data_IF_875799622117
#
_entry.id   IF_875799622117
#
_cell.length_a   1.000
_cell.length_b   1.000
_cell.length_c   1.000
_cell.angle_alpha   90.00
_cell.angle_beta   90.00
_cell.angle_gamma   90.00
#
_symmetry.space_group_name_H-M   'P 1'
#
loop_
_entity.id
_entity.type
_entity.pdbx_description
1 polymer ?
#
# COMPACT_ATOMS: atom_id res chain seq x y z
N UNK A 1 15.48 37.47 -15.90
CA UNK A 1 14.74 37.37 -17.08
C UNK A 1 13.05 36.92 -15.97
N UNK A 2 11.92 37.51 -16.07
CA UNK A 2 10.88 37.27 -15.74
C UNK A 2 10.71 35.56 -16.50
N UNK A 3 10.16 35.08 -15.05
CA UNK A 3 10.07 33.43 -15.65
C UNK A 3 8.22 33.70 -15.98
N UNK A 4 8.21 33.11 -17.10
CA UNK A 4 7.04 33.20 -18.28
C UNK A 4 6.26 32.39 -17.63
N UNK A 5 4.64 33.13 -16.89
CA UNK A 5 3.39 32.11 -16.43
C UNK A 5 3.46 31.33 -17.48
N UNK A 6 2.21 30.01 -16.48
CA UNK A 6 2.12 29.05 -17.53
C UNK A 6 0.81 29.73 -18.18
N UNK A 7 0.05 30.73 -17.89
CA UNK A 7 -1.29 31.64 -18.48
C UNK A 7 -0.48 31.21 -19.63
N UNK A 8 0.57 32.60 -20.03
CA UNK A 8 1.23 32.84 -20.98
C UNK A 8 1.75 31.71 -21.72
N UNK A 9 2.81 30.72 -21.25
CA UNK A 9 3.09 29.32 -21.96
C UNK A 9 1.66 29.21 -22.82
N UNK A 10 0.61 28.60 -22.08
CA UNK A 10 -0.27 28.56 -23.08
C UNK A 10 -1.51 29.42 -24.14
N UNK A 11 -0.93 30.96 -23.85
CA UNK A 11 -1.71 31.66 -24.91
C UNK A 11 -2.88 31.90 -23.82
N UNK A 12 -3.41 31.74 -22.73
CA UNK A 12 -4.81 32.27 -22.19
C UNK A 12 -4.47 33.21 -21.13
N UNK A 13 -5.97 33.39 -21.01
CA UNK A 13 -5.95 34.85 -19.86
C UNK A 13 -5.79 34.11 -18.03
N UNK A 14 -5.98 34.62 -17.60
CA UNK A 14 -5.37 33.99 -15.65
C UNK A 14 -6.76 33.54 -15.54
N UNK A 15 -8.57 33.87 -15.82
CA UNK A 15 -9.36 33.82 -15.46
C UNK A 15 -9.77 32.75 -16.47
N UNK A 16 -9.22 32.07 -17.66
CA UNK A 16 -9.66 31.09 -18.40
C UNK A 16 -10.36 29.66 -17.94
N UNK A 17 -11.14 29.09 -17.95
CA UNK A 17 -11.89 28.29 -18.18
C UNK A 17 -10.79 26.81 -18.08
N UNK A 18 -11.29 25.79 -17.83
CA UNK A 18 -10.45 24.17 -17.77
C UNK A 18 -10.49 24.06 -19.19
N UNK A 19 -12.10 24.14 -19.86
CA UNK A 19 -11.94 23.66 -21.26
C UNK A 19 -10.88 24.77 -22.06
N UNK A 20 -11.07 26.04 -21.76
CA UNK A 20 -10.30 26.88 -22.59
C UNK A 20 -8.75 26.82 -22.42
N UNK A 21 -8.14 25.86 -21.04
CA UNK A 21 -6.74 25.77 -20.49
C UNK A 21 -6.82 24.67 -21.73
N UNK A 22 -7.65 23.12 -21.81
CA UNK A 22 -7.33 22.32 -22.54
C UNK A 22 -7.70 22.30 -23.92
N UNK A 23 -8.01 23.12 -24.25
CA UNK A 23 -8.27 23.64 -25.90
C UNK A 23 -6.88 24.23 -26.76
N UNK A 24 -6.46 25.06 -25.35
CA UNK A 24 -5.27 25.59 -25.95
C UNK A 24 -3.61 24.86 -25.98
N UNK A 25 -3.92 23.94 -24.78
CA UNK A 25 -2.77 22.52 -24.47
C UNK A 25 -2.89 22.06 -25.71
N UNK A 26 -4.24 21.46 -26.43
CA UNK A 26 -4.40 20.95 -27.36
C UNK A 26 -4.02 21.36 -28.79
N UNK A 27 -3.81 22.61 -28.60
CA UNK A 27 -3.59 23.69 -29.74
C UNK A 27 -2.18 23.50 -30.24
N UNK A 28 -1.22 23.62 -28.42
CA UNK A 28 0.06 23.76 -28.95
C UNK A 28 0.82 22.34 -28.79
N UNK A 29 -0.09 21.42 -28.38
CA UNK A 29 0.85 19.69 -28.42
C UNK A 29 0.42 18.93 -30.01
N UNK A 30 -0.48 19.55 -30.67
CA UNK A 30 -0.24 19.28 -32.07
C UNK A 30 0.89 20.41 -32.51
N UNK A 31 0.74 21.22 -32.51
CA UNK A 31 1.87 22.04 -33.41
C UNK A 31 3.54 21.80 -32.75
N UNK A 32 3.57 21.45 -31.53
CA UNK A 32 4.97 20.98 -31.22
C UNK A 32 5.39 19.20 -31.13
N UNK A 33 4.66 19.01 -31.53
CA UNK A 33 4.49 17.36 -31.53
C UNK A 33 5.94 16.76 -32.00
N UNK A 34 6.63 15.75 -31.25
CA UNK A 34 7.81 15.25 -31.93
C UNK A 34 7.58 14.86 -32.87
N UNK A 35 6.35 13.64 -33.34
CA UNK A 35 6.64 13.42 -34.53
C UNK A 35 6.21 14.69 -35.94
N UNK A 36 5.93 15.73 -35.77
CA UNK A 36 5.64 16.83 -36.58
C UNK A 36 6.87 17.21 -36.72
N UNK A 37 7.80 17.73 -35.79
CA UNK A 37 9.07 18.61 -35.15
C UNK A 37 10.07 17.67 -35.36
N UNK A 38 10.34 16.48 -35.70
CA UNK A 38 11.67 15.61 -35.73
C UNK A 38 13.05 16.19 -35.50
N UNK A 39 13.88 16.56 -34.38
CA UNK A 39 15.24 17.05 -34.27
C UNK A 39 15.30 18.72 -34.04
N UNK A 40 14.07 19.44 -33.93
CA UNK A 40 13.65 20.31 -33.44
C UNK A 40 14.01 20.46 -32.41
N UNK A 41 14.80 20.96 -31.52
CA UNK A 41 15.09 21.34 -30.08
C UNK A 41 13.82 22.06 -29.54
N UNK A 42 13.73 23.10 -30.47
CA UNK A 42 13.03 24.44 -29.80
C UNK A 42 11.47 24.04 -29.89
N UNK A 43 11.25 23.41 -30.35
CA UNK A 43 9.53 22.54 -30.54
C UNK A 43 9.77 21.84 -29.29
N UNK A 44 10.80 20.45 -29.14
CA UNK A 44 10.73 19.83 -27.70
C UNK A 44 10.60 20.77 -26.39
N UNK A 45 11.37 21.57 -26.53
CA UNK A 45 11.41 22.60 -25.33
C UNK A 45 10.05 23.56 -24.93
N UNK A 46 9.14 23.70 -26.01
CA UNK A 46 8.08 24.68 -26.34
C UNK A 46 6.66 23.54 -25.83
N UNK A 47 6.74 22.50 -26.28
CA UNK A 47 6.05 20.87 -26.14
C UNK A 47 6.33 20.93 -24.88
N UNK A 48 7.54 20.69 -23.47
CA UNK A 48 7.71 20.37 -22.38
C UNK A 48 6.69 21.33 -21.45
N UNK A 49 7.09 23.07 -21.89
CA UNK A 49 6.65 23.88 -21.00
C UNK A 49 5.14 23.99 -21.23
N UNK A 50 4.57 23.68 -22.20
CA UNK A 50 3.12 23.43 -22.78
C UNK A 50 2.45 22.17 -21.52
N UNK A 51 3.06 21.29 -21.91
CA UNK A 51 2.98 20.46 -20.85
C UNK A 51 2.60 20.38 -19.21
N UNK A 52 4.24 21.17 -19.05
CA UNK A 52 3.55 21.29 -17.41
C UNK A 52 2.88 22.43 -17.37
N UNK A 53 2.98 23.27 -18.19
CA UNK A 53 1.91 24.70 -17.39
C UNK A 53 0.14 23.80 -17.90
N UNK A 54 0.41 22.61 -18.95
CA UNK A 54 -1.32 22.06 -19.24
C UNK A 54 -1.49 21.30 -17.52
N UNK A 55 -0.31 20.39 -16.70
CA UNK A 55 -0.61 19.47 -15.37
C UNK A 55 -0.85 20.37 -14.45
N UNK A 56 -0.51 21.31 -14.12
CA UNK A 56 -0.77 22.28 -13.04
C UNK A 56 -1.94 22.61 -13.41
N UNK A 57 -2.44 23.90 -14.85
CA UNK A 57 -3.81 24.31 -14.71
C UNK A 57 -4.57 23.88 -14.54
N UNK A 58 -4.59 22.52 -15.39
CA UNK A 58 -5.96 21.54 -15.28
C UNK A 58 -6.39 21.31 -14.12
N UNK A 59 -5.81 21.51 -13.18
CA UNK A 59 -6.36 20.73 -11.63
C UNK A 59 -6.42 21.77 -10.78
N UNK A 60 -7.64 22.22 -10.28
CA UNK A 60 -8.24 22.75 -9.50
C UNK A 60 -7.37 22.99 -8.19
N UNK A 61 -6.66 22.42 -7.54
CA UNK A 61 -5.87 22.80 -6.32
C UNK A 61 -4.58 23.03 -6.49
N UNK A 62 -4.17 22.29 -7.58
CA UNK A 62 -2.51 22.68 -8.43
C UNK A 62 -2.27 24.53 -8.96
N UNK A 63 -3.82 24.54 -9.59
CA UNK A 63 -3.92 26.02 -10.33
C UNK A 63 -3.74 27.17 -8.95
N UNK A 64 -4.67 26.76 -7.86
CA UNK A 64 -4.52 27.76 -6.90
C UNK A 64 -3.57 27.74 -6.29
N UNK A 65 -2.49 26.50 -6.08
CA UNK A 65 -1.33 26.93 -5.56
C UNK A 65 -0.24 27.43 -6.16
N UNK A 66 -0.70 27.28 -7.98
CA UNK A 66 0.30 28.11 -8.69
C UNK A 66 -0.10 29.40 -8.46
N UNK A 67 -1.44 29.99 -8.75
CA UNK A 67 -1.78 31.38 -8.35
C UNK A 67 -1.52 32.02 -7.41
N UNK A 68 -1.44 31.78 -5.83
CA UNK A 68 -0.97 31.78 -4.91
C UNK A 68 0.32 31.99 -4.64
N UNK A 69 1.23 31.18 -5.17
CA UNK A 69 2.93 31.23 -4.70
C UNK A 69 3.21 31.18 -5.79
N UNK A 70 3.03 31.29 -6.90
CA UNK A 70 3.97 31.31 -8.32
C UNK A 70 4.20 29.75 -8.83
N UNK A 71 5.61 29.84 -9.40
CA UNK A 71 6.05 28.17 -9.83
C UNK A 71 6.25 27.81 -8.50
N UNK A 72 7.29 28.38 -7.57
CA UNK A 72 7.67 28.12 -6.35
C UNK A 72 7.06 27.49 -5.56
N UNK A 73 5.50 27.78 -5.72
CA UNK A 73 4.76 26.71 -4.44
C UNK A 73 4.31 25.28 -4.96
N UNK A 74 4.52 25.62 -6.71
CA UNK A 74 4.03 23.81 -7.10
C UNK A 74 4.85 23.09 -6.85
N UNK A 75 6.68 23.56 -6.67
CA UNK A 75 7.66 23.22 -6.74
C UNK A 75 7.75 23.06 -4.71
N UNK A 76 7.76 23.55 -3.65
CA UNK A 76 7.30 23.98 -2.56
C UNK A 76 6.72 23.09 -1.61
N UNK A 77 5.63 22.11 -2.39
CA UNK A 77 4.80 20.87 -2.27
C UNK A 77 5.26 19.75 -2.22
N UNK A 78 6.45 19.74 -2.88
CA UNK A 78 6.95 18.19 -3.00
C UNK A 78 8.10 17.71 -2.30
N UNK A 79 8.34 17.39 -1.64
CA UNK A 79 9.46 16.53 -0.75
C UNK A 79 9.67 15.89 -1.61
N UNK A 80 10.54 16.00 -2.94
CA UNK A 80 10.68 14.90 -4.25
C UNK A 80 11.16 15.93 -5.38
N UNK A 81 10.79 17.01 -5.79
CA UNK A 81 11.54 17.72 -7.13
C UNK A 81 12.12 18.57 -7.11
N UNK A 82 13.93 18.46 -7.41
CA UNK A 82 14.30 19.29 -7.42
C UNK A 82 16.17 18.96 -7.64
N UNK A 83 16.30 18.00 -8.14
CA UNK A 83 17.69 17.57 -8.68
C UNK A 83 18.47 16.34 -8.81
N UNK A 84 18.06 16.09 -10.34
CA UNK A 84 18.57 14.46 -10.81
C UNK A 84 17.56 13.53 -11.45
N UNK A 85 16.95 14.11 -11.87
CA UNK A 85 15.69 13.57 -13.14
C UNK A 85 16.37 14.09 -14.59
N UNK A 86 17.63 13.90 -14.97
CA UNK A 86 17.80 14.31 -16.28
C UNK A 86 18.55 13.09 -16.55
N UNK A 87 18.61 11.72 -16.71
CA UNK A 87 19.18 10.77 -17.17
C UNK A 87 18.09 9.58 -17.03
N UNK A 88 17.63 9.16 -18.01
CA UNK A 88 16.93 7.88 -18.67
C UNK A 88 15.42 7.90 -18.54
N UNK A 89 14.86 8.96 -19.44
CA UNK A 89 13.46 8.69 -19.97
C UNK A 89 12.95 7.58 -20.04
N UNK A 90 13.70 6.50 -20.83
CA UNK A 90 13.02 4.99 -21.17
C UNK A 90 13.05 3.93 -20.61
N UNK A 91 14.09 4.23 -19.17
CA UNK A 91 13.98 2.98 -18.02
C UNK A 91 12.56 3.41 -17.07
N UNK A 92 12.29 4.65 -17.22
CA UNK A 92 11.54 4.98 -16.65
C UNK A 92 9.70 4.52 -16.77
N UNK A 93 9.56 4.41 -18.17
CA UNK A 93 8.81 3.83 -19.03
C UNK A 93 8.28 2.01 -18.61
N UNK A 94 8.88 1.43 -17.66
CA UNK A 94 8.49 0.37 -16.76
C UNK A 94 8.51 0.19 -15.88
N UNK A 95 8.94 1.38 -14.74
CA UNK A 95 9.05 1.60 -13.39
C UNK A 95 8.15 2.29 -12.97
N UNK A 96 7.44 3.10 -14.33
CA UNK A 96 5.93 4.13 -13.54
C UNK A 96 5.06 3.79 -13.30
N UNK A 97 4.39 2.23 -14.33
CA UNK A 97 3.53 1.54 -13.78
C UNK A 97 3.89 1.01 -12.33
N UNK A 98 4.33 0.84 -11.73
CA UNK A 98 4.39 0.10 -10.57
C UNK A 98 4.44 1.58 -9.64
N UNK A 99 5.17 2.42 -10.05
CA UNK A 99 5.30 3.87 -9.05
C UNK A 99 4.38 4.87 -9.21
N UNK A 100 3.74 4.92 -10.34
CA UNK A 100 2.36 5.59 -10.71
C UNK A 100 1.38 5.31 -10.28
N UNK A 101 1.26 3.80 -9.51
CA UNK A 101 -0.16 3.06 -9.45
C UNK A 101 0.15 3.30 -7.96
N UNK A 102 0.89 3.71 -7.01
CA UNK A 102 0.96 3.82 -5.93
C UNK A 102 1.05 5.30 -5.26
N UNK A 103 1.60 5.69 -5.78
CA UNK A 103 0.98 7.54 -5.78
C UNK A 103 0.34 8.42 -6.42
N UNK A 104 -0.44 8.26 -7.52
CA UNK A 104 -1.28 8.21 -7.79
C UNK A 104 -3.03 7.66 -8.06
N UNK A 105 -2.89 6.12 -7.98
CA UNK A 105 -3.98 5.78 -6.77
C UNK A 105 -5.03 6.34 -5.87
N UNK A 106 -5.64 7.18 -6.42
CA UNK A 106 -6.41 7.75 -5.57
C UNK A 106 -7.37 6.86 -4.54
N UNK A 107 -6.44 6.64 -3.70
CA UNK A 107 -6.80 5.11 -2.80
C UNK A 107 -5.77 5.57 -1.25
N UNK A 108 -5.29 6.80 -0.83
CA UNK A 108 -4.39 6.91 0.26
C UNK A 108 -5.44 6.34 1.49
N UNK A 109 -6.27 5.44 1.72
CA UNK A 109 -6.25 4.85 3.18
C UNK A 109 -7.22 5.57 4.26
N UNK A 110 -8.34 5.26 4.20
CA UNK A 110 -9.47 5.01 5.24
C UNK A 110 -8.57 3.64 5.69
N UNK A 111 -7.20 3.89 6.14
CA UNK A 111 -6.89 1.90 6.55
C UNK A 111 -7.62 1.78 7.87
N UNK A 112 -8.50 1.49 7.57
CA UNK A 112 -9.42 0.52 7.92
C UNK A 112 -8.76 0.05 8.75
N UNK A 113 -8.65 -1.10 10.30
CA UNK A 113 -8.25 -2.04 11.06
C UNK A 113 -8.81 -3.24 10.28
N UNK A 114 -9.20 -3.36 8.83
CA UNK A 114 -10.33 -4.51 8.27
C UNK A 114 -9.46 -5.31 8.55
N UNK A 115 -9.76 -6.97 7.89
CA UNK A 115 -9.39 -8.33 8.36
C UNK A 115 -8.22 -8.27 7.56
N UNK A 116 -7.30 -8.54 7.83
CA UNK A 116 -5.66 -8.27 7.25
C UNK A 116 -5.45 -10.02 7.24
N UNK A 117 -4.45 -10.48 6.27
CA UNK A 117 -3.78 -12.14 6.12
C UNK A 117 -3.16 -12.34 7.52
N UNK A 118 -3.65 -13.26 8.14
CA UNK A 118 -2.48 -13.46 8.80
C UNK A 118 -0.89 -14.10 8.38
N UNK A 119 -0.12 -13.95 9.54
CA UNK A 119 1.39 -14.79 9.52
C UNK A 119 1.25 -16.26 8.77
N UNK A 120 2.21 -16.53 7.94
CA UNK A 120 2.82 -17.22 7.66
C UNK A 120 3.52 -18.07 8.96
N UNK A 121 3.77 -19.22 8.96
CA UNK A 121 4.06 -20.13 9.42
C UNK A 121 5.26 -21.23 8.70
N UNK A 122 6.04 -21.26 9.86
CA UNK A 122 7.24 -22.20 9.39
C UNK A 122 7.79 -23.41 10.12
N UNK A 123 7.68 -24.40 9.81
CA UNK A 123 8.01 -25.83 10.34
C UNK A 123 9.31 -26.29 9.46
N UNK A 124 10.35 -26.56 10.29
CA UNK A 124 11.43 -27.17 10.24
C UNK A 124 10.78 -29.29 10.37
N UNK A 125 10.83 -29.91 9.21
CA UNK A 125 10.25 -31.25 9.45
C UNK A 125 11.49 -31.92 8.96
N UNK A 126 11.78 -32.81 9.74
CA UNK A 126 13.61 -33.49 10.19
C UNK A 126 12.74 -34.86 9.36
N UNK A 127 13.90 -35.78 8.35
CA UNK A 127 13.22 -37.40 7.75
C UNK A 127 14.33 -38.31 7.53
N UNK A 128 13.86 -38.97 7.07
CA UNK A 128 14.96 -40.44 6.86
C UNK A 128 14.99 -40.15 5.07
N UNK A 129 16.13 -40.49 4.81
CA UNK A 129 16.75 -40.72 3.53
C UNK A 129 15.95 -41.76 2.82
N UNK A 130 15.13 -42.73 3.41
CA UNK A 130 14.18 -44.08 2.92
C UNK A 130 12.56 -43.10 3.09
N UNK A 131 12.17 -42.27 3.70
CA UNK A 131 10.46 -41.33 4.33
C UNK A 131 11.25 -40.43 2.60
N UNK A 132 12.31 -39.35 3.06
CA UNK A 132 12.36 -39.05 1.26
C UNK A 132 11.97 -39.74 0.52
N UNK A 133 12.57 -41.00 0.21
CA UNK A 133 12.90 -41.39 -1.13
C UNK A 133 11.21 -42.23 -1.59
N UNK A 134 10.62 -42.59 -0.24
CA UNK A 134 9.39 -43.46 -1.32
C UNK A 134 7.70 -42.47 -0.77
N UNK A 135 8.17 -41.24 0.15
CA UNK A 135 7.22 -40.65 0.49
C UNK A 135 6.44 -41.19 1.71
N UNK A 136 6.23 -40.31 2.33
CA UNK A 136 5.45 -40.22 3.66
C UNK A 136 4.66 -39.66 4.53
N UNK A 137 3.24 -40.09 4.63
CA UNK A 137 2.76 -38.81 5.88
C UNK A 137 2.75 -38.54 7.54
N UNK A 138 2.85 -37.50 7.32
CA UNK A 138 3.73 -37.39 8.82
C UNK A 138 2.23 -36.62 9.39
N UNK A 139 2.39 -36.60 10.55
CA UNK A 139 1.03 -36.00 11.05
C UNK A 139 1.83 -34.75 12.46
N UNK A 140 2.14 -33.46 12.49
CA UNK A 140 2.84 -32.56 13.26
C UNK A 140 1.74 -31.84 13.89
N UNK A 141 1.66 -31.57 14.99
CA UNK A 141 1.54 -30.44 16.06
C UNK A 141 1.84 -29.12 16.37
N UNK A 142 1.05 -28.29 15.58
CA UNK A 142 1.53 -26.82 15.49
C UNK A 142 0.94 -25.84 16.81
N UNK A 143 1.55 -25.28 17.63
CA UNK A 143 0.72 -24.55 17.94
C UNK A 143 0.28 -22.82 17.26
N UNK A 144 -0.89 -22.21 17.22
CA UNK A 144 -1.02 -21.75 16.62
C UNK A 144 -2.14 -20.63 16.80
N UNK A 145 -1.97 -19.45 16.09
CA UNK A 145 -3.19 -18.46 17.08
C UNK A 145 -4.32 -18.47 15.76
N UNK A 146 -5.38 -18.95 16.86
CA UNK A 146 -7.05 -18.96 16.27
C UNK A 146 -7.64 -17.99 16.68
N UNK A 147 -8.53 -17.51 15.90
CA UNK A 147 -9.56 -16.33 16.09
C UNK A 147 -10.28 -17.27 16.95
N UNK A 148 -10.72 -16.46 18.04
CA UNK A 148 -11.21 -16.47 19.20
C UNK A 148 -12.68 -16.96 19.37
N UNK A 149 -13.25 -18.03 19.66
CA UNK A 149 -14.89 -18.48 18.99
C UNK A 149 -15.71 -18.15 20.39
N UNK A 150 -15.17 -17.09 21.05
CA UNK A 150 -15.97 -16.36 21.76
C UNK A 150 -16.30 -15.05 21.81
N UNK A 151 -15.57 -14.36 20.43
CA UNK A 151 -15.61 -13.06 20.53
C UNK A 151 -15.73 -13.17 18.65
N UNK A 152 -15.17 -13.80 17.99
CA UNK A 152 -15.22 -14.11 16.51
C UNK A 152 -14.31 -13.41 16.23
N UNK A 153 -12.94 -12.79 16.67
CA UNK A 153 -12.30 -11.94 16.70
C UNK A 153 -12.10 -10.25 16.95
N UNK A 154 -13.84 -10.14 17.29
CA UNK A 154 -13.81 -8.67 17.88
C UNK A 154 -13.10 -8.32 19.36
N UNK A 155 -12.53 -9.52 19.86
CA UNK A 155 -11.98 -9.15 21.61
C UNK A 155 -12.82 -8.47 22.46
N UNK A 156 -14.38 -8.35 22.27
CA UNK A 156 -15.50 -7.80 23.05
C UNK A 156 -16.27 -9.22 23.66
N UNK A 157 -16.29 -8.96 24.80
CA UNK A 157 -16.96 -9.96 24.93
C UNK A 157 -18.79 -10.49 24.23
N UNK A 158 -19.29 -11.41 24.88
CA UNK A 158 -20.46 -11.86 23.74
C UNK A 158 -21.65 -10.98 23.85
N UNK A 159 -21.74 -10.71 23.10
CA UNK A 159 -22.88 -9.65 22.67
C UNK A 159 -22.67 -7.96 23.44
N UNK A 160 -21.62 -7.79 23.86
CA UNK A 160 -20.93 -6.26 23.53
C UNK A 160 -20.42 -6.12 22.18
N UNK A 161 -20.35 -4.94 22.00
CA UNK A 161 -19.92 -4.13 20.54
C UNK A 161 -18.47 -3.02 21.02
N UNK A 162 -17.77 -3.59 20.38
CA UNK A 162 -16.76 -2.24 20.37
C UNK A 162 -17.42 -1.19 20.15
N UNK A 163 -16.67 0.13 20.99
CA UNK A 163 -17.38 1.59 20.90
C UNK A 163 -16.48 2.06 20.24
N UNK A 164 -17.22 2.79 19.42
CA UNK A 164 -16.18 4.20 18.87
C UNK A 164 -15.09 4.98 19.61
N UNK A 165 -14.37 4.81 19.35
CA UNK A 165 -13.11 5.45 19.83
C UNK A 165 -13.27 7.37 20.10
N UNK A 166 -14.17 7.75 21.41
CA UNK A 166 -14.26 9.20 21.13
C UNK A 166 -13.35 10.16 21.16
N UNK A 167 -11.87 9.63 21.34
CA UNK A 167 -11.07 10.55 20.61
C UNK A 167 -10.46 10.89 18.84
N UNK A 168 -11.05 10.11 18.61
CA UNK A 168 -10.51 9.64 16.72
C UNK A 168 -11.83 9.38 16.52
N UNK A 169 -13.48 9.59 17.20
CA UNK A 169 -14.62 9.01 16.07
C UNK A 169 -14.49 8.22 15.49
N UNK A 170 -14.11 6.95 15.83
CA UNK A 170 -13.99 5.40 15.02
C UNK A 170 -13.05 5.66 13.92
N UNK A 171 -11.84 6.89 13.65
CA UNK A 171 -11.13 6.90 12.63
C UNK A 171 -9.55 6.13 12.64
N UNK A 172 -9.38 6.13 14.12
CA UNK A 172 -8.34 5.79 14.85
C UNK A 172 -7.26 5.99 14.45
N UNK A 173 -7.11 7.70 14.08
CA UNK A 173 -6.36 8.56 13.82
C UNK A 173 -6.53 9.98 14.33
N UNK A 174 -5.77 11.06 14.76
CA UNK A 174 -6.04 12.23 15.39
C UNK A 174 -5.62 13.00 14.38
N UNK A 175 -6.44 14.14 13.78
CA UNK A 175 -5.44 15.14 12.56
C UNK A 175 -5.24 16.43 13.95
N UNK A 176 -4.02 16.62 13.68
CA UNK A 176 -3.68 18.13 14.40
C UNK A 176 -3.05 18.94 13.24
N UNK A 177 -3.98 20.01 13.51
CA UNK A 177 -3.81 21.29 12.16
C UNK A 177 -3.03 21.90 12.48
N UNK A 178 -1.82 22.34 12.41
CA UNK A 178 -1.37 23.75 12.43
C UNK A 178 -0.96 24.58 11.23
N UNK A 179 -1.66 25.83 11.20
CA UNK A 179 -1.90 26.35 10.13
C UNK A 179 -2.31 25.50 8.91
N UNK A 180 -1.42 25.73 7.66
CA UNK A 180 -2.15 25.07 6.53
C UNK A 180 -1.31 23.56 6.32
N UNK A 181 -0.69 23.14 7.41
CA UNK A 181 -0.72 21.46 7.32
C UNK A 181 -1.10 20.64 8.53
N UNK A 182 -2.12 19.82 8.28
CA UNK A 182 -2.73 18.61 8.89
C UNK A 182 -1.78 17.65 8.77
N UNK A 183 -1.19 17.26 10.64
CA UNK A 183 -0.52 16.62 10.31
C UNK A 183 -1.41 15.11 11.22
N UNK A 184 -2.19 13.74 10.28
CA UNK A 184 -2.50 12.52 11.06
C UNK A 184 -1.84 11.91 11.88
N UNK A 185 -1.88 11.48 13.03
CA UNK A 185 -1.56 11.22 14.23
C UNK A 185 -2.13 9.90 14.60
N UNK A 186 -1.04 8.32 14.96
CA UNK A 186 -2.39 7.67 15.39
C UNK A 186 -2.82 7.78 16.72
N UNK A 187 -3.93 7.44 16.94
CA UNK A 187 -5.28 7.83 18.13
C UNK A 187 -4.76 6.97 19.32
N UNK A 188 -4.08 8.11 20.45
CA UNK A 188 -2.96 7.42 21.39
C UNK A 188 -3.87 6.53 22.26
N UNK A 189 -5.41 6.64 22.47
CA UNK A 189 -6.16 6.10 23.11
C UNK A 189 -6.65 5.29 22.70
N UNK A 190 -7.07 4.74 21.58
CA UNK A 190 -7.18 3.51 20.64
C UNK A 190 -5.76 2.49 19.64
N UNK A 191 -4.84 2.93 19.96
CA UNK A 191 -3.67 2.37 19.49
C UNK A 191 -3.80 2.39 17.94
N UNK A 192 -4.37 3.68 17.12
CA UNK A 192 -5.03 3.10 15.94
C UNK A 192 -6.29 1.55 15.30
N UNK A 193 -6.67 1.34 16.48
CA UNK A 193 -7.70 0.13 16.13
C UNK A 193 -9.28 1.36 15.83
N UNK A 194 -9.78 2.46 16.33
CA UNK A 194 -10.70 3.23 16.01
C UNK A 194 -12.16 2.97 16.77
N UNK A 195 -11.43 1.63 17.43
CA UNK A 195 -12.73 0.85 18.49
C UNK A 195 -11.90 1.18 19.86
N UNK A 196 -12.84 1.09 20.97
CA UNK A 196 -12.18 0.96 22.19
C UNK A 196 -13.38 -0.60 22.58
N UNK A 197 -12.58 -1.39 23.44
CA UNK A 197 -13.15 -2.89 23.95
C UNK A 197 -13.57 -1.98 25.47
N UNK A 198 -15.00 -1.68 26.06
CA UNK A 198 -15.64 -1.57 27.20
C UNK A 198 -15.13 -2.86 27.90
N UNK A 199 -15.40 -4.18 27.29
CA UNK A 199 -15.59 -5.01 27.78
C UNK A 199 -15.06 -6.46 27.27
N UNK A 200 -13.70 -6.83 27.64
CA UNK A 200 -12.81 -7.39 27.46
C UNK A 200 -13.30 -8.98 26.75
N UNK A 201 -13.04 -9.93 26.23
CA UNK A 201 -13.75 -10.84 26.01
C UNK A 201 -12.92 -11.87 27.08
N UNK A 202 -13.31 -12.55 28.20
CA UNK A 202 -12.77 -13.70 29.05
C UNK A 202 -11.85 -14.38 28.38
N UNK A 203 -11.88 -15.02 27.60
CA UNK A 203 -11.22 -15.69 26.76
C UNK A 203 -9.73 -15.83 25.94
N UNK A 204 -9.70 -14.63 25.21
CA UNK A 204 -8.63 -14.27 24.80
C UNK A 204 -8.10 -12.39 25.45
N UNK A 205 -8.68 -12.27 26.68
CA UNK A 205 -8.39 -10.86 26.95
C UNK A 205 -8.15 -9.71 26.41
N UNK A 206 -9.34 -9.42 25.62
CA UNK A 206 -9.24 -8.37 24.13
C UNK A 206 -8.68 -8.52 23.23
N UNK A 207 -7.97 -9.65 22.85
CA UNK A 207 -6.61 -10.08 22.10
C UNK A 207 -7.58 -10.29 20.49
N UNK A 208 -8.73 -11.04 20.79
CA UNK A 208 -9.51 -11.55 19.34
C UNK A 208 -8.65 -12.71 18.82
N UNK A 209 -7.70 -13.20 19.56
CA UNK A 209 -7.33 -14.56 18.64
C UNK A 209 -6.62 -15.32 20.26
N UNK A 210 -6.34 -16.44 20.11
CA UNK A 210 -6.19 -17.63 21.14
C UNK A 210 -5.34 -18.58 20.58
N UNK A 211 -4.41 -19.43 21.50
CA UNK A 211 -3.09 -19.73 20.56
C UNK A 211 -4.03 -21.72 21.26
N UNK A 212 -4.11 -22.27 20.18
CA UNK A 212 -4.61 -23.57 20.12
C UNK A 212 -3.37 -24.39 19.50
N UNK A 213 -3.03 -25.49 19.76
CA UNK A 213 -2.44 -26.85 19.07
C UNK A 213 -3.29 -27.56 18.21
N UNK A 214 -2.83 -27.44 16.88
CA UNK A 214 -3.38 -28.12 15.84
C UNK A 214 -2.59 -29.03 15.29
N UNK A 215 -3.45 -30.70 15.28
CA UNK A 215 -2.36 -31.83 14.62
C UNK A 215 -2.64 -31.42 12.70
N UNK A 216 -2.00 -31.02 12.45
CA UNK A 216 -1.75 -31.02 10.55
C UNK A 216 -0.92 -32.52 9.94
N UNK A 217 -1.75 -33.05 9.11
CA UNK A 217 -1.33 -34.21 7.94
C UNK A 217 -0.83 -33.75 7.01
N UNK A 218 0.52 -34.14 6.80
CA UNK A 218 1.32 -33.47 5.60
C UNK A 218 1.88 -34.70 5.14
N UNK A 219 1.85 -35.06 3.72
CA UNK A 219 1.98 -35.99 2.84
C UNK A 219 3.54 -35.62 2.61
N UNK A 220 4.38 -35.88 2.68
CA UNK A 220 5.67 -35.84 1.58
C UNK A 220 6.07 -36.43 0.40
N UNK A 221 5.84 -35.83 -0.60
CA UNK A 221 5.86 -36.65 -1.81
C UNK A 221 7.43 -37.72 -2.13
N UNK A 222 7.34 -38.50 -2.77
CA UNK A 222 9.00 -39.38 -3.40
C UNK A 222 9.70 -38.33 -3.94
N UNK A 223 11.18 -38.64 -3.79
CA UNK A 223 12.10 -37.88 -4.08
C UNK A 223 12.19 -36.47 -4.03
N UNK A 224 11.92 -36.17 -2.27
CA UNK A 224 12.25 -34.94 -2.15
C UNK A 224 13.45 -34.58 -1.31
N UNK A 225 14.24 -33.69 -2.04
CA UNK A 225 15.33 -33.38 -1.17
C UNK A 225 15.64 -32.09 0.13
N UNK A 226 16.82 -32.44 0.69
CA UNK A 226 16.60 -31.42 1.89
C UNK A 226 16.55 -29.94 1.19
N UNK A 227 16.12 -29.47 2.32
CA UNK A 227 15.42 -27.62 1.82
C UNK A 227 14.30 -27.35 1.25
N UNK A 228 13.74 -28.43 0.43
CA UNK A 228 12.55 -28.43 -0.11
C UNK A 228 11.21 -27.66 0.78
N UNK A 229 10.63 -26.95 0.29
CA UNK A 229 9.12 -26.17 0.49
C UNK A 229 8.01 -26.76 0.24
N UNK A 230 7.20 -27.00 1.06
CA UNK A 230 5.95 -27.77 1.34
C UNK A 230 5.05 -26.49 1.71
N UNK A 231 4.33 -26.08 0.66
CA UNK A 231 2.96 -25.64 1.06
C UNK A 231 1.84 -25.91 1.73
N UNK A 232 1.16 -25.43 2.70
CA UNK A 232 -0.32 -25.87 3.31
C UNK A 232 -0.87 -24.89 3.82
N UNK A 233 -1.91 -24.26 2.41
CA UNK A 233 -2.69 -23.06 2.40
C UNK A 233 -4.05 -23.33 3.51
N UNK A 234 -3.52 -22.05 4.52
CA UNK A 234 -4.79 -21.63 5.13
C UNK A 234 -4.31 -22.18 6.85
N UNK A 235 -3.47 -23.35 6.60
CA UNK A 235 -2.39 -23.65 7.79
C UNK A 235 -1.51 -22.64 8.69
N UNK A 236 -1.56 -21.71 8.40
CA UNK A 236 -0.67 -20.22 9.54
C UNK A 236 -1.24 -19.79 10.47
N UNK A 237 -1.27 -18.81 10.91
CA UNK A 237 -2.03 -18.33 11.75
C UNK A 237 -2.81 -16.96 11.19
N UNK A 238 -4.02 -17.03 12.07
CA UNK A 238 -5.22 -16.54 11.87
C UNK A 238 -5.20 -15.07 11.88
N UNK A 239 -5.88 -14.23 11.01
CA UNK A 239 -5.68 -13.31 10.63
C UNK A 239 -6.57 -12.23 11.26
N UNK A 240 -5.88 -11.17 11.91
CA UNK A 240 -6.63 -10.41 12.84
C UNK A 240 -7.82 -9.55 11.92
N UNK A 241 -8.95 -9.15 13.11
CA UNK A 241 -10.15 -8.22 12.82
C UNK A 241 -11.01 -9.42 11.62
N UNK A 242 -10.93 -11.01 11.78
CA UNK A 242 -11.10 -11.65 10.58
C UNK A 242 -10.92 -12.24 9.30
N UNK A 243 -9.35 -11.58 9.44
CA UNK A 243 -9.04 -11.91 8.47
C UNK A 243 -8.21 -13.25 7.67
N UNK A 244 -8.14 -13.52 6.28
CA UNK A 244 -7.81 -15.01 6.49
C UNK A 244 -6.87 -15.61 7.00
N UNK A 245 -6.14 -16.72 7.22
CA UNK A 245 -5.13 -17.13 7.76
C UNK A 245 -3.89 -17.00 6.81
N UNK A 246 -2.97 -17.11 7.16
CA UNK A 246 -1.69 -17.33 6.68
C UNK A 246 -1.51 -18.89 6.12
N UNK A 247 -0.02 -19.05 5.86
CA UNK A 247 0.05 -20.56 5.23
C UNK A 247 1.30 -20.97 5.84
N UNK A 248 1.06 -22.41 6.12
CA UNK A 248 2.29 -23.32 6.97
C UNK A 248 3.08 -23.77 5.69
N UNK A 249 4.53 -23.33 5.83
CA UNK A 249 5.89 -23.74 5.18
C UNK A 249 6.57 -24.64 5.78
N UNK A 250 6.73 -25.81 5.34
CA UNK A 250 7.17 -27.15 5.82
C UNK A 250 8.24 -27.15 5.39
N UNK A 251 9.26 -26.90 6.01
CA UNK A 251 10.94 -27.30 5.35
C UNK A 251 11.12 -28.51 5.42
N UNK A 252 11.97 -29.44 4.53
CA UNK A 252 12.23 -30.78 4.97
C UNK A 252 13.64 -30.66 5.13
N UNK A 253 14.00 -31.65 6.15
CA UNK A 253 15.45 -31.50 6.46
C UNK A 253 16.09 -33.07 6.22
N UNK A 254 17.05 -33.54 5.63
CA UNK A 254 17.11 -35.09 5.67
C UNK A 254 17.80 -34.81 6.67
N UNK A 255 17.89 -35.77 7.88
CA UNK A 255 18.68 -36.72 8.43
C UNK A 255 20.48 -37.46 7.73
N UNK A 256 21.26 -36.86 8.42
CA UNK A 256 22.61 -37.86 8.07
C UNK A 256 22.37 -39.53 8.57
N UNK A 257 22.22 -40.10 7.27
CA UNK A 257 22.15 -41.37 7.55
C UNK A 257 23.24 -42.11 7.90
N UNK A 258 23.41 -42.77 8.94
CA UNK A 258 23.87 -43.63 9.68
C UNK A 258 24.70 -45.08 8.92
#
# INVERSE_FOLDING_TARGET
MSEQSYYEILGVAKSASEDEIKKAYRKLAIKYHPDKNKGDKAAEEKFKEATEAYEVLRDPEKRRMYDQFGKAGVNAGGAGFGQGAYTDFSDIFGDFSDIFGDFFGGGRGQRRHGPKRGSDLRYNLEISLEDAALGKEYKIEIPRLETCPDCSGSGAAKGAQPSACPDCGGTGQVRRTQGFFSIASTCGRCGGRGSIITNPCRTCSGQGMVEKRKTINIKIPPGVESGSRLKVSGEGEAGPNGGPSGDLYVVTHIKRHP
#
